data_IF_573667091058
#
_entry.id   IF_573667091058
#
_cell.length_a   1.000
_cell.length_b   1.000
_cell.length_c   1.000
_cell.angle_alpha   90.00
_cell.angle_beta   90.00
_cell.angle_gamma   90.00
#
_symmetry.space_group_name_H-M   'P 1'
#
loop_
_entity.id
_entity.type
_entity.pdbx_description
1 polymer ?
#
# COMPACT_ATOMS: atom_id res chain seq x y z
N UNK A 1 -7.63 28.95 5.99
CA UNK A 1 -8.77 28.54 5.12
C UNK A 1 -9.60 27.61 5.58
N UNK A 2 -10.62 27.88 6.31
CA UNK A 2 -11.64 27.03 6.76
C UNK A 2 -12.96 28.01 7.45
N UNK A 3 -14.51 28.30 6.48
CA UNK A 3 -15.66 28.99 7.17
C UNK A 3 -16.65 28.07 6.50
N UNK A 4 -16.45 27.34 5.09
CA UNK A 4 -17.72 26.17 4.62
C UNK A 4 -17.37 25.11 4.40
N UNK A 5 -16.96 24.31 5.15
CA UNK A 5 -15.65 22.99 4.40
C UNK A 5 -17.30 22.31 5.06
N UNK A 6 -18.16 22.12 5.48
CA UNK A 6 -18.41 20.44 6.38
C UNK A 6 -19.59 19.96 5.48
N UNK A 7 -20.42 20.81 3.92
CA UNK A 7 -21.28 20.28 3.22
C UNK A 7 -20.45 20.07 2.05
N UNK A 8 -19.44 20.51 1.53
CA UNK A 8 -18.79 20.22 0.57
C UNK A 8 -17.41 19.09 0.47
N UNK A 9 -17.42 18.77 2.08
CA UNK A 9 -16.15 17.55 2.59
C UNK A 9 -17.22 16.22 2.03
N UNK A 10 -18.62 16.66 2.77
CA UNK A 10 -19.44 15.53 2.71
C UNK A 10 -20.13 14.98 1.33
N UNK A 11 -20.55 16.29 0.50
CA UNK A 11 -20.59 15.77 -0.73
C UNK A 11 -19.12 15.37 -1.82
N UNK A 12 -17.98 15.92 -1.75
CA UNK A 12 -16.65 14.99 -2.18
C UNK A 12 -16.60 13.67 -1.16
N UNK A 13 -16.80 13.36 -0.35
CA UNK A 13 -17.01 12.03 0.30
C UNK A 13 -17.79 11.37 -0.23
N UNK A 14 -18.87 11.62 -1.15
CA UNK A 14 -19.92 10.67 -1.27
C UNK A 14 -19.75 10.47 -3.09
N UNK A 15 -18.88 11.69 -3.43
CA UNK A 15 -18.92 11.36 -4.55
C UNK A 15 -17.61 10.49 -4.91
N UNK A 16 -16.43 10.67 -3.50
CA UNK A 16 -15.47 9.59 -3.52
C UNK A 16 -16.42 7.80 -3.29
N UNK A 17 -17.36 7.54 -3.16
CA UNK A 17 -17.76 6.50 -2.57
C UNK A 17 -18.21 5.97 -3.80
N UNK A 18 -19.22 6.40 -4.55
CA UNK A 18 -19.62 5.97 -5.95
C UNK A 18 -18.65 6.11 -6.57
N UNK A 19 -17.05 6.69 -7.10
CA UNK A 19 -16.35 6.58 -7.77
C UNK A 19 -15.97 5.02 -7.95
N UNK A 20 -15.53 4.56 -9.35
CA UNK A 20 -14.50 3.14 -9.42
C UNK A 20 -13.52 3.50 -9.35
N UNK A 21 -12.76 2.32 -8.68
CA UNK A 21 -11.56 2.27 -8.54
C UNK A 21 -10.48 3.26 -9.12
N UNK A 22 -10.36 2.86 -10.31
CA UNK A 22 -9.51 3.01 -11.49
C UNK A 22 -9.81 4.68 -11.92
N UNK A 23 -10.93 5.46 -11.67
CA UNK A 23 -10.83 6.84 -11.66
C UNK A 23 -10.61 7.09 -10.34
N UNK A 24 -10.83 7.00 -9.33
CA UNK A 24 -10.34 6.89 -7.99
C UNK A 24 -8.50 7.25 -7.69
N UNK A 25 -7.75 6.24 -8.49
CA UNK A 25 -6.48 5.83 -8.57
C UNK A 25 -6.42 7.20 -10.01
N UNK A 26 -7.15 8.08 -10.54
CA UNK A 26 -6.49 8.77 -11.20
C UNK A 26 -6.64 10.46 -10.83
N UNK A 27 -7.77 10.75 -10.02
CA UNK A 27 -8.26 11.73 -9.08
C UNK A 27 -6.79 11.85 -8.38
N UNK A 28 -6.27 10.52 -7.59
CA UNK A 28 -5.41 10.68 -6.57
C UNK A 28 -4.21 11.07 -7.43
N UNK A 29 -3.58 10.69 -8.68
CA UNK A 29 -2.59 10.68 -9.92
C UNK A 29 -2.70 12.47 -9.89
N UNK A 30 -4.32 12.89 -10.21
CA UNK A 30 -3.79 14.13 -10.78
C UNK A 30 -4.20 15.03 -9.85
N UNK A 31 -4.53 15.18 -8.32
CA UNK A 31 -3.91 15.72 -6.87
C UNK A 31 -2.55 15.55 -6.97
N UNK A 32 -1.93 14.35 -7.19
CA UNK A 32 -0.01 14.30 -6.87
C UNK A 32 0.16 15.56 -8.02
N UNK A 33 -0.10 15.29 -9.45
CA UNK A 33 0.37 16.30 -10.24
C UNK A 33 0.12 17.99 -10.06
N UNK A 34 -1.29 17.92 -10.07
CA UNK A 34 -1.70 19.33 -9.68
C UNK A 34 -0.98 20.19 -8.08
N UNK A 35 -0.05 19.27 -7.49
CA UNK A 35 0.69 19.95 -5.89
C UNK A 35 2.01 19.75 -6.40
N UNK A 36 2.53 18.87 -7.01
CA UNK A 36 3.78 19.23 -7.70
C UNK A 36 4.10 20.22 -7.75
N UNK A 37 4.03 20.84 -8.54
CA UNK A 37 4.69 22.45 -8.45
C UNK A 37 4.68 23.08 -7.27
N UNK A 38 3.76 23.11 -6.63
CA UNK A 38 3.26 23.83 -5.49
C UNK A 38 4.39 23.48 -4.28
N UNK A 39 4.65 21.89 -4.34
CA UNK A 39 5.61 21.42 -3.21
C UNK A 39 6.98 21.88 -3.81
N UNK A 40 7.38 21.53 -5.12
CA UNK A 40 8.61 21.94 -5.49
C UNK A 40 9.24 23.53 -5.58
N UNK A 41 8.13 24.36 -5.38
CA UNK A 41 8.66 25.52 -5.41
C UNK A 41 8.54 25.91 -3.92
N UNK A 42 7.68 25.45 -3.11
CA UNK A 42 8.19 25.83 -1.75
C UNK A 42 9.16 25.10 -0.97
N UNK A 43 9.54 23.91 -1.90
CA UNK A 43 10.80 23.08 -1.02
C UNK A 43 11.92 24.51 -1.83
N UNK A 44 12.20 24.40 -2.77
CA UNK A 44 13.03 25.80 -3.76
C UNK A 44 12.94 26.80 -2.93
N UNK A 45 12.30 27.36 -2.26
CA UNK A 45 12.36 28.80 -1.40
C UNK A 45 12.87 28.03 0.07
N UNK A 46 12.57 27.57 0.57
CA UNK A 46 12.84 26.79 1.99
C UNK A 46 13.97 26.41 1.53
N UNK A 47 14.66 25.75 0.46
CA UNK A 47 15.92 25.34 0.48
C UNK A 47 16.94 26.71 0.01
N UNK A 48 16.61 27.62 -0.94
CA UNK A 48 17.14 28.88 -0.68
C UNK A 48 17.32 29.77 1.07
N UNK A 49 16.35 29.60 1.62
CA UNK A 49 16.65 30.64 2.27
C UNK A 49 17.67 30.10 3.56
N UNK A 50 17.32 28.46 3.41
CA UNK A 50 18.42 27.62 4.14
C UNK A 50 20.12 28.12 4.22
N UNK A 51 19.84 28.21 2.59
CA UNK A 51 21.28 28.21 2.25
C UNK A 51 21.90 29.61 2.39
N UNK A 52 21.22 30.38 1.98
CA UNK A 52 21.56 31.97 2.46
C UNK A 52 21.82 32.30 4.07
N UNK A 53 21.30 31.53 5.17
CA UNK A 53 21.02 31.71 6.36
C UNK A 53 22.77 30.69 6.72
N UNK A 54 23.37 30.02 5.97
CA UNK A 54 24.39 28.90 5.97
C UNK A 54 25.60 30.10 6.07
N UNK A 55 25.26 31.02 4.77
CA UNK A 55 26.47 31.89 3.90
C UNK A 55 26.79 32.92 5.36
N UNK A 56 25.36 33.43 5.99
CA UNK A 56 25.25 34.76 6.82
C UNK A 56 26.31 34.34 8.05
N UNK A 57 26.20 32.73 8.60
CA UNK A 57 26.68 32.31 9.68
C UNK A 57 27.87 31.65 9.25
N UNK A 58 28.72 31.98 8.21
CA UNK A 58 30.91 31.61 7.85
C UNK A 58 30.31 30.40 7.76
N UNK A 59 29.44 29.35 7.75
CA UNK A 59 29.24 27.92 7.63
C UNK A 59 29.60 27.86 6.11
N UNK A 60 31.11 26.82 5.84
CA UNK A 60 31.38 26.54 4.73
C UNK A 60 30.20 25.52 4.11
N UNK A 61 30.25 25.74 2.60
CA UNK A 61 29.40 25.83 1.64
C UNK A 61 29.13 23.94 1.95
N UNK A 62 30.14 23.38 1.86
CA UNK A 62 30.52 21.66 1.70
C UNK A 62 30.08 21.20 2.89
N UNK A 63 30.47 21.55 4.10
CA UNK A 63 30.52 20.42 5.19
C UNK A 63 29.23 20.69 6.00
N UNK A 64 27.89 20.41 5.41
CA UNK A 64 26.45 20.19 6.14
C UNK A 64 25.90 18.55 5.90
N UNK A 65 25.16 18.50 6.62
CA UNK A 65 24.84 16.76 6.41
C UNK A 65 24.06 16.96 5.02
N UNK A 66 24.73 17.09 3.80
CA UNK A 66 24.07 16.46 2.55
C UNK A 66 22.69 14.97 3.13
N UNK A 67 21.82 15.33 3.75
CA UNK A 67 20.42 14.25 4.41
C UNK A 67 18.95 15.51 3.20
N UNK A 68 19.43 15.96 2.54
CA UNK A 68 18.66 16.01 1.22
C UNK A 68 18.52 15.91 -0.37
N UNK A 69 20.17 15.21 -0.47
CA UNK A 69 20.86 14.74 -1.73
C UNK A 69 20.03 13.40 -2.06
N UNK A 70 19.80 12.93 -0.98
CA UNK A 70 19.35 11.24 -1.53
C UNK A 70 18.17 11.02 -1.64
N UNK A 71 17.43 11.59 -2.19
CA UNK A 71 15.83 11.60 -2.82
C UNK A 71 15.87 11.72 -4.51
N UNK A 72 16.44 10.57 -5.02
CA UNK A 72 15.67 9.84 -6.14
C UNK A 72 15.41 10.62 -7.79
N UNK A 73 16.48 10.24 -8.75
CA UNK A 73 16.22 10.46 -10.04
C UNK A 73 15.18 11.69 -10.21
N UNK A 74 15.29 13.13 -10.08
CA UNK A 74 14.36 14.06 -10.38
C UNK A 74 14.03 14.21 -11.69
N UNK A 75 12.96 14.13 -11.85
CA UNK A 75 12.02 14.32 -13.45
C UNK A 75 12.51 15.47 -13.67
N UNK A 76 12.81 16.11 -15.31
CA UNK A 76 13.22 17.10 -15.49
C UNK A 76 12.65 18.47 -15.16
N UNK A 77 13.27 18.78 -13.96
CA UNK A 77 13.25 20.06 -13.20
C UNK A 77 12.43 20.92 -14.22
N UNK A 78 10.64 22.00 -14.08
CA UNK A 78 10.53 22.32 -15.15
C UNK A 78 11.46 23.80 -14.78
N UNK A 79 11.57 24.52 -16.35
CA UNK A 79 12.27 25.59 -16.29
C UNK A 79 11.55 26.56 -15.24
N UNK A 80 10.62 26.74 -14.94
CA UNK A 80 9.47 27.64 -13.96
C UNK A 80 10.16 27.59 -12.44
N UNK A 81 10.78 26.17 -12.40
CA UNK A 81 11.16 26.03 -11.27
C UNK A 81 12.75 26.10 -10.70
N UNK A 82 13.69 26.19 -11.53
CA UNK A 82 15.00 26.16 -12.02
C UNK A 82 14.90 28.11 -12.03
N UNK A 83 13.55 28.70 -13.02
CA UNK A 83 13.86 30.13 -12.58
C UNK A 83 13.41 30.34 -11.22
N UNK A 84 12.51 29.68 -10.71
CA UNK A 84 12.14 30.03 -9.10
C UNK A 84 12.98 30.00 -8.18
N UNK A 85 14.27 29.17 -8.31
CA UNK A 85 15.16 28.84 -7.47
C UNK A 85 16.25 29.69 -7.48
N UNK A 86 16.50 30.08 -8.68
CA UNK A 86 17.44 31.75 -8.70
C UNK A 86 17.10 32.62 -8.31
N UNK A 87 15.57 33.33 -8.39
CA UNK A 87 15.03 34.47 -7.42
C UNK A 87 14.75 34.14 -6.51
N UNK A 88 14.39 33.11 -5.89
CA UNK A 88 14.56 32.65 -4.20
C UNK A 88 15.97 33.01 -3.71
N UNK A 89 16.98 32.26 -4.02
CA UNK A 89 18.38 32.31 -3.72
C UNK A 89 19.01 34.27 -3.90
N UNK A 90 18.49 34.68 -4.95
CA UNK A 90 18.52 36.31 -5.37
C UNK A 90 17.92 37.06 -3.77
N UNK A 91 16.41 36.71 -3.90
CA UNK A 91 15.41 37.36 -2.39
C UNK A 91 16.37 37.12 -1.56
N UNK A 92 16.80 35.42 -0.86
CA UNK A 92 17.33 35.24 0.22
C UNK A 92 18.73 35.92 0.24
N UNK A 93 19.65 36.50 -0.70
CA UNK A 93 20.55 37.22 0.22
C UNK A 93 20.46 38.82 -0.26
N UNK A 94 19.61 38.84 -0.85
CA UNK A 94 19.66 40.58 -0.12
C UNK A 94 18.88 40.96 1.02
N UNK A 95 18.18 39.81 1.79
CA UNK A 95 17.85 39.41 3.30
C UNK A 95 19.18 40.10 4.33
N UNK A 96 18.82 41.15 5.33
CA UNK A 96 19.44 41.01 6.33
C UNK A 96 19.97 39.81 7.07
N UNK A 97 20.98 39.83 7.59
CA UNK A 97 21.71 38.90 8.18
C UNK A 97 20.36 38.68 9.61
N UNK A 98 19.96 39.26 10.47
CA UNK A 98 19.02 39.13 11.27
C UNK A 98 17.48 38.96 10.88
N UNK A 99 17.47 38.88 9.32
CA UNK A 99 16.07 38.62 8.98
C UNK A 99 16.51 37.11 8.36
N UNK A 100 17.40 36.50 7.99
CA UNK A 100 17.50 34.98 7.05
C UNK A 100 17.20 34.65 7.83
N UNK A 101 17.24 34.50 9.36
CA UNK A 101 16.58 33.03 10.39
C UNK A 101 15.38 33.11 10.43
N UNK A 102 14.14 34.18 9.93
CA UNK A 102 13.16 33.85 10.51
C UNK A 102 12.26 33.97 8.77
N UNK A 103 13.24 34.52 8.32
CA UNK A 103 12.25 33.48 6.78
C UNK A 103 12.40 32.53 6.33
N UNK A 104 14.00 31.86 7.27
CA UNK A 104 14.41 30.51 6.74
C UNK A 104 13.26 29.56 7.36
N UNK A 105 12.90 30.26 8.90
CA UNK A 105 11.70 29.51 9.33
C UNK A 105 10.83 29.27 8.71
N UNK A 106 10.03 30.72 8.18
CA UNK A 106 8.73 30.71 7.94
C UNK A 106 8.58 29.99 6.25
N UNK A 107 10.00 30.02 5.91
CA UNK A 107 9.27 29.32 4.37
C UNK A 107 9.36 27.51 4.86
N UNK A 108 10.12 26.98 5.46
CA UNK A 108 10.09 25.73 6.17
C UNK A 108 8.49 25.60 7.09
N UNK A 109 8.16 26.69 7.69
CA UNK A 109 6.22 26.18 8.12
C UNK A 109 5.62 26.45 7.30
N UNK A 110 5.80 26.87 5.69
CA UNK A 110 4.88 27.24 4.61
C UNK A 110 5.45 25.81 4.35
N UNK A 111 6.62 24.99 3.84
CA UNK A 111 6.25 24.21 3.48
C UNK A 111 5.67 23.41 3.83
N UNK A 112 5.74 23.18 5.38
CA UNK A 112 5.19 21.67 6.47
C UNK A 112 3.51 21.81 6.04
N UNK A 113 2.89 23.41 5.91
CA UNK A 113 1.53 23.79 5.85
C UNK A 113 1.07 23.23 5.18
N UNK A 114 1.85 23.43 3.71
CA UNK A 114 0.92 22.56 2.26
C UNK A 114 1.35 21.27 2.04
N UNK A 115 1.86 20.40 3.03
CA UNK A 115 2.29 18.88 3.31
C UNK A 115 1.26 18.93 4.06
N UNK A 116 0.82 18.73 5.42
CA UNK A 116 -0.08 19.42 6.38
C UNK A 116 -1.85 18.95 5.51
N UNK A 117 -1.86 20.51 4.93
CA UNK A 117 -3.24 20.63 4.13
C UNK A 117 -3.40 19.52 2.88
N UNK A 118 -2.14 19.21 2.56
CA UNK A 118 -2.61 18.16 0.95
C UNK A 118 -2.22 16.50 2.00
N UNK A 119 -2.05 16.41 2.61
CA UNK A 119 -1.84 14.94 3.19
C UNK A 119 -3.39 15.13 4.33
N UNK A 120 -3.91 15.41 4.90
CA UNK A 120 -5.10 16.03 5.37
C UNK A 120 -6.02 15.42 4.50
N UNK A 121 -6.27 16.42 3.51
CA UNK A 121 -7.42 16.55 2.41
C UNK A 121 -6.93 14.95 1.66
N UNK A 122 -5.80 14.69 1.54
CA UNK A 122 -5.79 12.74 0.58
C UNK A 122 -6.59 11.77 2.07
N UNK A 123 -5.96 12.16 3.08
CA UNK A 123 -6.37 10.88 4.13
C UNK A 123 -7.73 11.14 4.22
N UNK A 124 -8.47 12.22 4.02
CA UNK A 124 -10.07 11.96 3.95
C UNK A 124 -10.51 11.10 2.78
N UNK A 125 -10.17 11.32 1.73
CA UNK A 125 -10.62 11.29 0.65
C UNK A 125 -10.39 9.28 0.64
N UNK A 126 -9.02 9.03 1.01
CA UNK A 126 -8.80 7.76 1.23
C UNK A 126 -9.64 7.02 2.39
N UNK A 127 -9.89 7.70 3.57
CA UNK A 127 -11.04 7.66 4.28
C UNK A 127 -12.33 7.36 3.91
N UNK A 128 -12.83 8.41 3.17
CA UNK A 128 -14.35 8.03 2.62
C UNK A 128 -14.31 7.08 1.82
N UNK A 129 -13.76 5.97 1.18
CA UNK A 129 -13.72 4.54 0.70
C UNK A 129 -13.17 3.45 1.53
N UNK A 130 -12.98 3.70 2.84
CA UNK A 130 -12.64 2.49 3.57
C UNK A 130 -13.54 1.04 3.28
N UNK A 131 -14.82 1.31 3.45
CA UNK A 131 -15.52 0.36 3.32
C UNK A 131 -15.72 -0.33 1.72
N UNK A 132 -15.53 0.60 0.29
CA UNK A 132 -15.55 0.65 -0.77
C UNK A 132 -14.40 -0.26 -1.18
N UNK A 133 -13.05 -0.16 -0.78
CA UNK A 133 -11.83 -0.63 -0.59
C UNK A 133 -11.81 -1.92 0.00
N UNK A 134 -12.07 -2.02 1.03
CA UNK A 134 -12.36 -3.49 1.83
C UNK A 134 -12.91 -4.54 1.21
N UNK A 135 -13.73 -4.30 0.19
CA UNK A 135 -14.48 -5.05 -0.69
C UNK A 135 -13.95 -5.34 -2.38
N UNK A 136 -13.04 -4.82 -2.61
CA UNK A 136 -12.30 -4.74 -3.80
C UNK A 136 -11.01 -6.16 -4.39
N UNK A 137 -11.37 -6.14 -4.85
CA UNK A 137 -10.15 -7.60 -5.20
C UNK A 137 -8.61 -7.39 -5.31
N UNK A 138 -7.50 -7.62 -4.67
CA UNK A 138 -6.42 -7.55 -4.44
C UNK A 138 -6.12 -6.75 -5.33
N UNK A 139 -6.14 -7.07 -6.66
CA UNK A 139 -5.24 -6.32 -8.06
C UNK A 139 -5.51 -4.76 -7.76
N UNK A 140 -6.54 -4.45 -7.68
CA UNK A 140 -7.47 -3.43 -7.90
C UNK A 140 -7.24 -2.48 -6.79
N UNK A 141 -7.02 -2.76 -5.18
CA UNK A 141 -6.60 -2.34 -4.54
C UNK A 141 -5.46 -1.76 -4.23
N UNK A 142 -4.59 -3.03 -4.65
CA UNK A 142 -2.89 -2.85 -5.20
C UNK A 142 -2.43 -1.35 -5.92
N UNK A 143 -3.63 -1.11 -7.09
CA UNK A 143 -3.14 -0.09 -7.86
C UNK A 143 -3.28 1.02 -6.84
N UNK A 144 -4.41 1.16 -6.34
CA UNK A 144 -5.35 2.16 -5.60
C UNK A 144 -4.22 2.42 -4.43
N UNK A 145 -3.27 1.73 -3.71
CA UNK A 145 -2.46 1.88 -2.62
C UNK A 145 -1.21 1.81 -3.33
N UNK A 146 -0.93 2.06 -4.23
CA UNK A 146 0.29 2.90 -4.92
C UNK A 146 0.07 4.21 -5.66
N UNK A 147 -0.83 4.54 -6.04
CA UNK A 147 -1.47 5.55 -6.36
C UNK A 147 -1.49 6.55 -5.00
N UNK A 148 -1.62 6.28 -3.75
CA UNK A 148 -1.56 6.85 -2.45
C UNK A 148 0.12 6.75 -2.32
N UNK A 149 0.67 5.97 -2.33
CA UNK A 149 2.14 5.42 -1.99
C UNK A 149 3.02 6.14 -2.74
N UNK A 150 2.59 6.85 -4.13
CA UNK A 150 3.09 7.65 -5.06
C UNK A 150 3.19 9.35 -4.58
N UNK A 151 1.73 9.12 -3.94
CA UNK A 151 1.67 10.98 -3.04
C UNK A 151 2.60 11.10 -2.09
N UNK A 152 2.73 10.08 -1.48
CA UNK A 152 3.38 9.66 -0.12
C UNK A 152 4.58 10.49 -0.10
N UNK A 153 5.09 9.13 -0.79
CA UNK A 153 6.43 9.35 -1.57
C UNK A 153 6.95 11.12 -2.20
N UNK A 154 6.05 11.88 -3.07
CA UNK A 154 5.79 13.14 -3.17
C UNK A 154 6.22 14.09 -2.37
N UNK A 155 5.27 13.94 -1.37
CA UNK A 155 4.84 14.97 0.10
C UNK A 155 6.16 14.57 0.80
N UNK A 156 6.37 13.71 1.01
CA UNK A 156 7.34 13.32 2.51
C UNK A 156 8.78 13.26 1.90
N UNK A 157 9.24 13.50 0.77
CA UNK A 157 10.26 13.48 -0.28
C UNK A 157 10.95 14.97 -0.18
N UNK A 158 9.35 16.13 -0.30
CA UNK A 158 9.45 17.43 -0.88
C UNK A 158 9.87 18.16 0.62
N UNK A 159 8.76 17.33 1.48
CA UNK A 159 8.75 18.41 2.79
C UNK A 159 9.94 17.65 3.68
N UNK A 160 10.22 16.97 3.94
CA UNK A 160 11.00 15.98 4.64
C UNK A 160 10.51 15.59 6.12
N UNK A 161 9.25 15.49 6.24
CA UNK A 161 7.96 15.04 6.97
C UNK A 161 7.74 14.13 6.64
N UNK A 162 7.08 12.68 7.75
CA UNK A 162 6.21 11.51 7.67
C UNK A 162 4.88 12.78 7.35
N UNK A 163 3.84 12.10 6.25
CA UNK A 163 2.77 11.89 6.43
C UNK A 163 1.60 10.89 7.67
N UNK A 164 1.55 11.14 8.70
CA UNK A 164 1.71 10.13 9.69
C UNK A 164 -0.01 10.16 9.10
N UNK A 165 -1.14 11.22 9.26
CA UNK A 165 -2.38 11.04 9.30
C UNK A 165 -2.60 10.10 7.95
N UNK A 166 -2.32 9.93 6.79
CA UNK A 166 -2.39 9.79 5.57
C UNK A 166 -2.08 8.17 5.61
N UNK A 167 -0.54 7.78 6.48
CA UNK A 167 -0.03 6.59 6.08
C UNK A 167 -0.89 5.87 7.44
N UNK A 168 -1.80 6.24 8.41
CA UNK A 168 -2.45 5.67 9.36
C UNK A 168 -3.45 4.86 8.19
N UNK A 169 -4.48 6.01 7.62
CA UNK A 169 -5.58 5.74 6.97
C UNK A 169 -5.32 4.25 5.82
N UNK A 170 -3.92 4.52 4.82
CA UNK A 170 -3.75 4.16 4.39
C UNK A 170 -3.08 2.76 4.87
N UNK A 171 -2.75 2.61 6.41
CA UNK A 171 -2.54 1.28 6.89
C UNK A 171 -4.07 0.55 7.46
N UNK A 172 -5.00 1.11 7.72
CA UNK A 172 -5.79 0.66 8.10
C UNK A 172 -6.43 -0.09 6.87
N UNK A 173 -6.89 0.53 5.77
CA UNK A 173 -7.32 -0.16 4.79
C UNK A 173 -6.64 -1.29 4.42
N UNK A 174 -5.55 -1.58 4.30
CA UNK A 174 -4.67 -2.48 3.63
C UNK A 174 -4.89 -3.67 4.65
N UNK A 175 -5.04 -3.40 5.96
CA UNK A 175 -6.10 -4.56 7.31
C UNK A 175 -7.65 -4.66 6.57
N UNK A 176 -8.11 -3.73 6.49
CA UNK A 176 -9.50 -3.46 6.26
C UNK A 176 -9.82 -5.11 4.70
N UNK A 177 -8.63 -4.70 4.12
CA UNK A 177 -8.73 -5.40 2.81
C UNK A 177 -8.36 -6.59 2.81
N UNK A 178 -7.44 -7.07 3.77
CA UNK A 178 -6.81 -8.25 4.21
C UNK A 178 -8.13 -9.02 5.22
N UNK A 179 -8.24 -8.34 6.00
CA UNK A 179 -9.55 -9.19 6.36
C UNK A 179 -10.90 -9.47 6.04
N UNK A 180 -11.14 -8.63 4.88
CA UNK A 180 -11.74 -9.17 4.09
C UNK A 180 -12.15 -10.37 3.25
N UNK A 181 -10.77 -10.01 2.90
CA UNK A 181 -10.54 -11.22 2.02
C UNK A 181 -10.13 -12.76 2.53
N UNK A 182 -9.63 -12.48 3.77
CA UNK A 182 -9.71 -13.62 4.73
C UNK A 182 -11.15 -14.28 5.04
N UNK A 183 -12.10 -12.94 5.30
CA UNK A 183 -13.71 -13.65 6.21
C UNK A 183 -14.26 -14.22 4.55
N UNK A 184 -13.96 -13.77 3.16
CA UNK A 184 -14.82 -14.35 2.19
C UNK A 184 -13.59 -15.81 1.63
N UNK A 185 -12.67 -15.60 2.38
CA UNK A 185 -11.99 -16.95 1.92
C UNK A 185 -12.66 -18.24 2.82
N UNK A 186 -12.93 -17.76 3.54
CA UNK A 186 -12.93 -18.79 5.00
C UNK A 186 -14.98 -19.11 4.51
N UNK A 187 -15.54 -18.24 4.18
CA UNK A 187 -17.42 -18.74 3.86
C UNK A 187 -17.13 -19.43 3.13
N UNK A 188 -16.18 -19.08 1.88
CA UNK A 188 -16.02 -19.97 0.84
C UNK A 188 -15.77 -21.25 1.11
N UNK A 189 -14.97 -21.21 2.34
CA UNK A 189 -14.56 -22.86 2.63
C UNK A 189 -15.13 -23.71 3.11
N UNK A 190 -16.15 -22.71 4.14
CA UNK A 190 -17.17 -23.19 5.21
C UNK A 190 -18.33 -23.87 4.10
N UNK A 191 -18.76 -23.43 3.01
CA UNK A 191 -19.92 -23.21 1.98
C UNK A 191 -19.30 -24.59 0.66
N UNK A 192 -18.30 -24.79 1.14
CA UNK A 192 -17.45 -25.94 0.00
C UNK A 192 -17.65 -27.38 0.88
N UNK A 193 -17.22 -27.11 2.02
CA UNK A 193 -17.45 -28.16 3.18
C UNK A 193 -18.50 -28.73 3.29
N UNK A 194 -19.62 -27.89 3.33
CA UNK A 194 -21.42 -28.06 3.74
C UNK A 194 -21.58 -28.95 2.62
N UNK A 195 -20.98 -28.36 1.59
CA UNK A 195 -21.52 -28.75 0.49
C UNK A 195 -20.88 -30.34 -0.39
N UNK A 196 -19.93 -31.19 0.52
CA UNK A 196 -19.04 -32.07 0.96
C UNK A 196 -20.41 -33.52 0.91
N UNK A 197 -21.01 -34.02 -0.13
CA UNK A 197 -21.14 -35.45 0.52
C UNK A 197 -20.27 -36.21 0.71
N UNK A 198 -19.91 -36.67 1.76
CA UNK A 198 -19.22 -37.89 2.08
C UNK A 198 -19.72 -38.99 1.81
N UNK A 199 -19.39 -39.46 0.81
CA UNK A 199 -19.99 -40.71 0.66
C UNK A 199 -19.13 -42.08 1.19
N UNK A 200 -19.16 -42.62 1.32
CA UNK A 200 -18.41 -44.42 2.05
C UNK A 200 -18.08 -44.60 1.19
N UNK A 201 -16.53 -44.54 0.11
CA UNK A 201 -15.64 -45.09 -0.55
C UNK A 201 -15.46 -46.23 -0.50
N UNK A 202 -15.72 -47.15 -0.71
CA UNK A 202 -15.10 -48.67 -0.21
C UNK A 202 -13.69 -48.66 -0.54
N UNK A 203 -13.02 -48.84 0.10
CA UNK A 203 -11.07 -48.97 0.59
C UNK A 203 -10.88 -49.89 -0.66
N UNK A 204 -9.77 -49.30 -1.39
CA UNK A 204 -8.81 -50.06 -2.25
C UNK A 204 -8.82 -51.36 -1.91
N UNK A 205 -8.90 -52.47 -2.80
CA UNK A 205 -8.70 -53.92 -1.90
C UNK A 205 -7.06 -53.81 -1.14
N UNK A 206 -6.18 -53.35 -1.40
CA UNK A 206 -5.31 -53.32 -1.19
C UNK A 206 -4.81 -52.71 0.43
N UNK A 207 -5.97 -51.75 0.73
CA UNK A 207 -5.88 -51.13 1.98
C UNK A 207 -6.78 -51.62 3.03
N UNK A 208 -7.31 -52.56 2.18
CA UNK A 208 -8.63 -53.61 3.09
C UNK A 208 -7.81 -54.95 3.26
N UNK A 209 -6.77 -55.66 2.82
CA UNK A 209 -5.93 -56.14 2.99
C UNK A 209 -5.86 -55.92 4.25
N UNK A 210 -4.84 -54.97 4.37
CA UNK A 210 -3.91 -53.96 5.36
C UNK A 210 -4.74 -54.08 6.87
N UNK A 211 -5.74 -53.86 6.83
CA UNK A 211 -6.67 -53.64 7.71
C UNK A 211 -7.12 -54.53 8.38
N UNK A 212 -7.58 -56.02 7.57
CA UNK A 212 -7.77 -57.20 7.82
C UNK A 212 -6.68 -58.27 8.35
N UNK A 213 -5.53 -57.52 7.76
CA UNK A 213 -3.64 -58.26 8.07
C UNK A 213 -3.74 -57.69 10.08
N UNK A 214 -4.09 -56.44 9.93
CA UNK A 214 -3.95 -55.49 11.41
C UNK A 214 -4.61 -55.93 12.11
N UNK A 215 -6.13 -56.38 11.75
CA UNK A 215 -7.12 -56.53 12.88
C UNK A 215 -6.83 -58.33 13.19
N UNK A 216 -6.75 -59.10 12.02
CA UNK A 216 -6.37 -60.49 12.22
C UNK A 216 -4.82 -60.71 13.04
N UNK A 217 -3.79 -59.84 13.40
CA UNK A 217 -2.39 -59.65 13.85
C UNK A 217 -3.39 -59.17 15.46
N UNK A 218 -3.92 -58.70 15.30
CA UNK A 218 -4.17 -58.13 16.93
C UNK A 218 -5.30 -59.15 17.84
N UNK A 219 -5.78 -60.21 16.62
CA UNK A 219 -6.55 -61.18 16.94
C UNK A 219 -4.83 -61.69 17.43
N UNK A 220 -4.80 -62.50 19.17
CA UNK A 220 -3.75 -63.76 19.40
C UNK A 220 -3.28 -64.95 18.29
N UNK A 221 -2.53 -64.76 17.48
CA UNK A 221 -2.25 -65.41 16.17
C UNK A 221 -2.26 -67.15 16.75
N UNK A 222 -3.20 -67.86 16.44
CA UNK A 222 -3.00 -69.46 16.13
C UNK A 222 -1.57 -70.35 15.58
N UNK A 223 -0.76 -70.52 16.46
CA UNK A 223 0.64 -70.52 15.69
C UNK A 223 0.59 -71.29 14.90
N UNK A 224 -0.49 -72.16 13.94
CA UNK A 224 -0.34 -72.81 12.85
C UNK A 224 -0.69 -72.04 11.78
N UNK A 225 -1.23 -70.49 11.15
CA UNK A 225 -1.40 -70.05 10.37
C UNK A 225 -0.41 -69.71 9.84
N UNK A 226 0.28 -69.79 8.56
CA UNK A 226 1.39 -69.41 7.51
C UNK A 226 0.66 -68.56 7.11
N UNK A 227 1.89 -67.12 7.26
CA UNK A 227 1.63 -66.13 6.74
C UNK A 227 1.68 -66.18 5.01
N UNK A 228 0.69 -65.65 4.31
CA UNK A 228 0.98 -65.79 2.61
C UNK A 228 1.42 -64.30 2.23
N UNK A 229 2.57 -65.16 1.56
CA UNK A 229 3.51 -63.85 0.82
C UNK A 229 3.24 -63.13 -0.02
N UNK A 230 3.24 -62.10 -0.02
CA UNK A 230 2.54 -60.91 -1.02
C UNK A 230 2.84 -61.35 -2.49
N UNK A 231 1.48 -61.89 -3.30
CA UNK A 231 1.40 -61.89 -4.39
C UNK A 231 1.39 -60.49 -5.32
N UNK A 232 2.00 -59.98 -6.07
CA UNK A 232 2.38 -59.09 -6.68
C UNK A 232 0.91 -59.26 -7.80
N UNK A 233 0.14 -58.41 -7.96
CA UNK A 233 -0.85 -58.09 -8.60
C UNK A 233 -0.59 -57.10 -9.12
N UNK A 234 0.04 -57.17 -10.89
CA UNK A 234 -0.10 -56.44 -11.69
C UNK A 234 -1.15 -55.78 -11.70
N UNK A 235 -1.31 -54.65 -11.99
CA UNK A 235 -1.64 -53.56 -12.10
C UNK A 235 -2.97 -53.72 -13.53
N UNK A 236 -3.59 -54.30 -13.60
CA UNK A 236 -4.68 -54.04 -14.83
C UNK A 236 -5.40 -53.01 -15.09
N UNK A 237 -4.97 -52.03 -15.50
CA UNK A 237 -5.40 -50.41 -16.15
C UNK A 237 -7.01 -50.62 -16.27
N UNK A 238 -7.37 -49.80 -15.66
CA UNK A 238 -8.65 -49.31 -16.34
C UNK A 238 -9.11 -48.84 -17.38
N UNK A 239 -9.62 -50.29 -18.24
CA UNK A 239 -10.25 -49.94 -19.64
C UNK A 239 -11.48 -48.76 -19.07
N UNK A 240 -10.92 -48.08 -20.06
CA UNK A 240 -11.50 -46.59 -21.03
C UNK A 240 -13.25 -47.12 -20.70
N UNK A 241 -14.08 -46.45 -20.37
CA UNK A 241 -15.93 -46.60 -20.73
C UNK A 241 -16.37 -45.18 -21.02
N UNK A 242 -16.01 -44.88 -22.19
CA UNK A 242 -16.66 -43.88 -22.59
C UNK A 242 -17.02 -44.19 -24.60
N UNK A 243 -18.64 -44.47 -24.32
CA UNK A 243 -19.69 -44.54 -25.63
C UNK A 243 -21.03 -44.69 -25.26
N UNK A 244 -21.42 -43.99 -25.07
CA UNK A 244 -22.78 -43.57 -25.84
C UNK A 244 -23.97 -42.90 -25.44
#
# INVERSE_FOLDING_TARGET
>A
FSVNGGADDAAIAEACRGMRAAAFDATIDAIRVALTPHFTRAAAVAASARRALRVGVGADPENGPDSLAAATSVPEIPEQVKAMETIASAAAAALPATERVTAAAAAADALLLVADAAQGRVSKLVGARDAVHARLELGAFVSTSRAVDRFLALAEGLSGRRCLSLRASATAQRRAVLAAAHARFVASLGAALDAETWAPKRAARRYQAVLNALADAGRDPDPRVEIPTPVVVEDEEEGSGSAR
#
